data_IF_698160746360
#
_entry.id   IF_698160746360
#
_cell.length_a   1.000
_cell.length_b   1.000
_cell.length_c   1.000
_cell.angle_alpha   90.00
_cell.angle_beta   90.00
_cell.angle_gamma   90.00
#
_symmetry.space_group_name_H-M   'P 1'
#
loop_
_entity.id
_entity.type
_entity.pdbx_description
1 polymer ?
#
# COMPACT_ATOMS: atom_id res chain seq x y z
N UNK A 1 48.39 3.61 46.61
CA UNK A 1 47.36 3.51 46.03
C UNK A 1 46.14 2.98 46.94
N UNK A 2 44.92 3.51 46.77
CA UNK A 2 43.85 3.81 47.19
C UNK A 2 43.16 2.96 46.27
N UNK A 3 42.74 1.64 47.40
CA UNK A 3 41.94 0.53 46.28
C UNK A 3 40.37 0.73 47.04
N UNK A 4 39.79 1.91 46.35
CA UNK A 4 38.09 1.76 46.53
C UNK A 4 37.27 0.72 45.89
N UNK A 5 36.79 0.03 47.09
CA UNK A 5 35.51 -1.02 47.00
C UNK A 5 34.61 -0.39 47.04
N UNK A 6 34.18 -0.25 45.12
CA UNK A 6 32.62 -0.31 45.06
C UNK A 6 31.58 -1.23 45.79
N UNK A 7 30.91 -1.55 46.73
CA UNK A 7 29.58 -2.25 47.56
C UNK A 7 28.95 -1.75 45.87
N UNK A 8 28.55 -3.37 45.38
CA UNK A 8 27.19 -3.07 44.78
C UNK A 8 25.76 -3.04 45.59
N UNK A 9 25.19 -2.73 45.26
CA UNK A 9 23.80 -2.02 45.80
C UNK A 9 23.36 -3.38 45.47
N UNK A 10 22.89 -4.46 46.02
CA UNK A 10 21.83 -5.18 46.17
C UNK A 10 20.56 -4.45 45.87
N UNK A 11 19.88 -4.98 44.73
CA UNK A 11 18.42 -4.77 44.05
C UNK A 11 17.23 -5.00 44.89
N UNK A 12 16.93 -4.19 46.03
CA UNK A 12 15.82 -4.94 46.74
C UNK A 12 14.93 -5.33 45.83
N UNK A 13 14.51 -6.74 45.66
CA UNK A 13 12.86 -6.87 44.95
C UNK A 13 12.05 -6.57 46.07
N UNK A 14 11.51 -5.30 45.79
CA UNK A 14 10.42 -4.66 46.00
C UNK A 14 9.70 -5.61 44.86
N UNK A 15 9.13 -6.77 45.55
CA UNK A 15 7.44 -7.29 44.98
C UNK A 15 6.44 -5.98 44.62
N UNK A 16 6.83 -5.71 43.32
CA UNK A 16 5.71 -4.74 42.59
C UNK A 16 4.50 -5.58 42.43
N UNK A 17 3.95 -5.20 43.15
CA UNK A 17 2.27 -6.32 41.95
C UNK A 17 2.47 -5.68 41.18
N UNK A 18 2.27 -6.75 40.42
CA UNK A 18 2.00 -6.46 38.79
C UNK A 18 0.54 -6.09 38.52
N UNK A 19 0.22 -4.65 38.80
CA UNK A 19 -0.89 -4.19 38.29
C UNK A 19 -1.77 -4.88 37.60
N UNK A 20 -2.58 -5.54 37.46
CA UNK A 20 -2.90 -6.66 36.17
C UNK A 20 -3.40 -5.52 34.78
N UNK A 21 -2.28 -5.84 34.07
CA UNK A 21 -2.16 -5.28 32.69
C UNK A 21 -3.63 -4.89 32.22
N UNK A 22 -3.64 -3.56 31.76
CA UNK A 22 -4.94 -3.60 31.01
C UNK A 22 -5.07 -4.38 29.41
N UNK A 23 -4.20 -4.60 29.02
CA UNK A 23 -4.32 -5.80 28.04
C UNK A 23 -3.63 -7.06 28.17
N UNK A 24 -4.47 -7.90 27.36
CA UNK A 24 -3.51 -9.45 27.62
C UNK A 24 -2.46 -9.12 26.94
N UNK A 25 -1.02 -10.28 27.32
CA UNK A 25 -0.02 -10.11 26.80
C UNK A 25 -0.53 -10.65 25.14
N UNK A 26 -1.16 -11.41 24.68
CA UNK A 26 -0.87 -12.00 23.68
C UNK A 26 -1.63 -11.08 22.63
N UNK A 27 -3.01 -10.23 23.33
CA UNK A 27 -3.26 -9.18 22.10
C UNK A 27 -2.44 -8.73 21.74
N UNK A 28 -1.73 -7.79 23.37
CA UNK A 28 -0.55 -6.72 22.78
C UNK A 28 0.47 -7.61 21.80
N UNK A 29 0.99 -8.88 21.85
CA UNK A 29 1.79 -8.94 20.84
C UNK A 29 1.01 -9.02 19.49
N UNK A 30 -0.25 -9.90 19.33
CA UNK A 30 -0.74 -9.62 17.91
C UNK A 30 -1.29 -8.13 17.62
N UNK A 31 -1.49 -7.22 18.46
CA UNK A 31 -1.49 -5.95 17.61
C UNK A 31 -0.50 -5.27 17.69
N UNK A 32 0.98 -5.43 18.01
CA UNK A 32 2.18 -5.56 17.33
C UNK A 32 2.84 -6.05 16.27
N UNK A 33 2.16 -7.34 15.62
CA UNK A 33 2.43 -7.87 14.35
C UNK A 33 1.48 -6.76 13.24
N UNK A 34 0.51 -6.79 14.09
CA UNK A 34 -0.14 -6.06 13.31
C UNK A 34 -0.38 -4.50 13.23
N UNK A 35 0.94 -3.94 13.77
CA UNK A 35 1.56 -2.37 13.65
C UNK A 35 0.61 -1.36 14.93
N UNK A 36 -0.15 -2.50 15.47
CA UNK A 36 -0.45 -1.21 16.77
C UNK A 36 -0.04 -1.73 17.73
N UNK A 37 -0.12 -0.34 19.08
CA UNK A 37 0.25 -0.96 20.37
C UNK A 37 -1.44 -0.77 21.14
N UNK A 38 -1.96 -1.62 21.16
CA UNK A 38 -3.01 -1.52 21.75
C UNK A 38 -3.22 -1.08 23.30
N UNK A 39 -4.23 -0.50 23.41
CA UNK A 39 -4.56 0.42 24.64
C UNK A 39 -6.30 -0.18 25.14
N UNK A 40 -6.80 0.43 26.24
CA UNK A 40 -8.25 -0.02 26.47
C UNK A 40 -9.46 0.38 25.43
N UNK A 41 -9.05 1.76 25.13
CA UNK A 41 -9.68 2.10 24.21
C UNK A 41 -9.42 2.44 22.73
N UNK A 42 -8.40 2.32 22.33
CA UNK A 42 -7.78 3.14 21.60
C UNK A 42 -6.33 2.25 21.09
N UNK A 43 -5.86 2.44 19.92
CA UNK A 43 -4.91 1.19 19.09
C UNK A 43 -4.21 2.27 18.60
N UNK A 44 -3.11 2.42 18.85
CA UNK A 44 -2.07 3.16 18.69
C UNK A 44 -1.24 3.09 17.04
N UNK A 45 -1.56 3.51 15.93
CA UNK A 45 -0.77 3.14 14.68
C UNK A 45 0.35 3.26 14.50
N UNK A 46 1.23 2.28 14.72
CA UNK A 46 2.51 2.60 14.39
C UNK A 46 3.27 3.08 12.66
N UNK A 47 2.40 2.62 12.17
CA UNK A 47 2.74 3.46 10.56
C UNK A 47 3.00 4.67 10.80
N UNK A 48 2.94 5.55 11.54
CA UNK A 48 2.84 6.93 11.65
C UNK A 48 3.67 7.35 12.27
N UNK A 49 4.54 6.60 12.93
CA UNK A 49 5.52 7.21 13.86
C UNK A 49 6.64 7.86 13.29
N UNK A 50 7.43 7.07 12.12
CA UNK A 50 8.67 7.44 11.26
C UNK A 50 8.41 6.48 9.98
N UNK A 51 8.67 7.31 9.32
CA UNK A 51 8.23 7.68 7.90
C UNK A 51 9.68 8.31 7.12
N UNK A 52 9.76 7.71 5.97
CA UNK A 52 11.28 9.05 5.12
C UNK A 52 10.35 8.69 3.72
N UNK A 53 10.56 10.21 3.02
CA UNK A 53 10.45 10.06 1.06
C UNK A 53 11.60 11.19 0.81
N UNK A 54 11.38 11.02 -0.09
CA UNK A 54 12.44 12.16 -0.91
C UNK A 54 11.80 13.64 -0.62
N UNK A 55 10.61 13.82 -1.03
CA UNK A 55 9.95 15.02 -0.69
C UNK A 55 9.67 15.92 0.57
N UNK A 56 9.42 14.80 1.65
CA UNK A 56 8.95 15.20 3.44
C UNK A 56 10.06 15.26 3.93
N UNK A 57 11.25 14.77 3.86
CA UNK A 57 12.27 13.78 4.08
C UNK A 57 11.90 13.27 5.25
N UNK A 58 12.26 13.31 6.61
CA UNK A 58 11.79 12.23 7.82
C UNK A 58 10.10 12.99 7.97
N UNK A 59 9.59 12.05 8.15
CA UNK A 59 8.06 11.86 8.43
C UNK A 59 7.84 10.95 9.88
N UNK A 60 7.41 12.21 10.79
CA UNK A 60 7.14 11.83 12.14
C UNK A 60 5.64 12.39 12.19
N UNK A 61 4.72 11.37 13.55
CA UNK A 61 3.45 11.74 14.10
C UNK A 61 3.03 10.26 15.01
N UNK A 62 2.07 10.69 15.05
CA UNK A 62 1.05 9.85 15.62
C UNK A 62 -0.20 9.57 15.08
N UNK A 63 -1.02 8.49 15.07
CA UNK A 63 -1.83 7.87 14.29
C UNK A 63 -2.42 6.83 15.75
N UNK A 64 -3.97 6.59 15.09
CA UNK A 64 -4.36 5.56 15.56
C UNK A 64 -5.86 5.14 15.44
N UNK A 65 -7.11 4.38 15.98
CA UNK A 65 -8.32 4.03 15.61
C UNK A 65 -8.83 3.52 17.16
N UNK A 66 -10.05 3.85 17.66
CA UNK A 66 -10.61 3.40 18.33
C UNK A 66 -11.17 1.79 18.41
N UNK A 67 -11.20 1.33 19.47
CA UNK A 67 -11.20 -0.35 19.30
C UNK A 67 -12.84 -0.95 20.01
N UNK A 68 -13.50 -1.46 19.85
CA UNK A 68 -14.63 -2.32 20.54
C UNK A 68 -14.89 -2.24 21.78
N UNK A 69 -13.96 -1.92 22.61
CA UNK A 69 -13.84 -1.39 24.25
C UNK A 69 -14.24 -0.08 24.52
N UNK A 70 -14.12 0.63 23.35
CA UNK A 70 -14.67 1.69 23.20
C UNK A 70 -16.16 2.23 22.88
N UNK A 71 -16.50 1.41 21.82
CA UNK A 71 -17.71 1.41 21.25
C UNK A 71 -17.41 0.44 20.07
N UNK A 72 -18.84 -0.36 20.05
CA UNK A 72 -18.96 -1.45 19.13
C UNK A 72 -19.83 -0.66 18.09
N UNK A 73 -20.26 0.44 17.93
CA UNK A 73 -21.14 1.45 17.31
C UNK A 73 -20.49 2.34 16.10
N UNK A 74 -19.45 3.31 17.07
CA UNK A 74 -19.01 3.93 16.72
C UNK A 74 -17.50 4.24 16.49
N UNK A 75 -16.82 4.02 15.85
CA UNK A 75 -15.40 4.00 15.15
C UNK A 75 -14.81 5.58 14.76
N UNK A 76 -14.07 6.31 15.76
CA UNK A 76 -12.79 7.60 15.12
C UNK A 76 -11.57 6.97 15.09
N UNK A 77 -10.99 7.01 13.96
CA UNK A 77 -10.01 6.84 13.24
C UNK A 77 -9.04 8.31 12.67
N UNK A 78 -7.69 8.69 13.33
CA UNK A 78 -6.91 9.92 12.66
C UNK A 78 -5.37 9.38 12.70
N UNK A 79 -4.85 10.09 12.17
CA UNK A 79 -3.28 10.90 12.03
C UNK A 79 -3.16 12.14 12.12
N UNK A 80 -2.02 12.25 12.52
CA UNK A 80 -1.00 13.52 12.55
C UNK A 80 0.31 13.20 12.41
N UNK A 81 0.87 13.62 11.33
CA UNK A 81 2.23 13.70 11.14
C UNK A 81 2.97 14.96 10.37
N UNK A 82 4.01 15.37 10.66
CA UNK A 82 5.10 16.37 10.19
C UNK A 82 5.69 16.10 9.44
N UNK A 83 6.41 16.47 8.65
CA UNK A 83 7.30 16.14 7.57
C UNK A 83 8.39 17.86 7.33
N UNK A 84 9.61 17.28 8.05
CA UNK A 84 10.43 17.77 8.20
C UNK A 84 11.34 18.64 7.25
N UNK A 85 10.88 18.37 5.97
CA UNK A 85 11.72 19.01 4.55
C UNK A 85 10.72 19.99 4.02
N UNK A 86 9.53 19.43 4.25
CA UNK A 86 8.26 20.73 3.35
C UNK A 86 7.69 21.10 4.70
N UNK A 87 8.09 21.40 5.69
CA UNK A 87 7.52 22.29 6.89
C UNK A 87 6.16 22.01 7.11
N UNK A 88 5.75 21.44 6.94
CA UNK A 88 3.82 20.83 6.60
C UNK A 88 3.54 19.83 7.65
N UNK A 89 2.15 20.10 8.37
CA UNK A 89 1.81 19.09 9.41
C UNK A 89 0.58 18.27 8.08
N UNK A 90 0.24 17.19 8.27
CA UNK A 90 -0.55 16.37 7.17
C UNK A 90 -1.52 15.65 8.04
N UNK A 91 -2.34 15.59 8.01
CA UNK A 91 -3.82 15.01 8.93
C UNK A 91 -4.65 13.92 8.07
N UNK A 92 -5.43 13.35 9.07
CA UNK A 92 -6.62 12.64 8.35
C UNK A 92 -7.37 12.15 9.89
N UNK A 93 -8.40 12.58 9.28
CA UNK A 93 -10.04 12.09 10.74
C UNK A 93 -11.12 11.36 9.77
N UNK A 94 -11.48 10.32 10.53
CA UNK A 94 -12.61 9.83 10.40
C UNK A 94 -13.39 9.21 11.62
N UNK A 95 -14.47 9.39 11.38
CA UNK A 95 -15.61 8.85 12.08
C UNK A 95 -16.61 7.73 11.38
N UNK A 96 -16.88 6.67 11.83
CA UNK A 96 -17.35 5.81 11.06
C UNK A 96 -18.63 4.84 12.30
N UNK A 97 -19.59 5.14 11.47
CA UNK A 97 -20.78 4.85 12.29
C UNK A 97 -21.66 3.22 11.80
N UNK A 98 -21.73 2.24 12.42
CA UNK A 98 -22.09 1.15 12.71
C UNK A 98 -23.77 0.66 12.61
N UNK A 99 -24.26 0.96 11.15
CA UNK A 99 -25.77 0.70 10.78
C UNK A 99 -26.21 -0.65 10.86
N UNK A 100 -25.79 -1.24 10.84
CA UNK A 100 -26.29 -3.14 10.93
C UNK A 100 -25.06 -4.13 11.39
N UNK A 101 -25.44 -4.69 11.93
CA UNK A 101 -24.34 -5.10 12.78
C UNK A 101 -24.45 -7.30 11.60
N UNK A 102 -25.58 -7.61 11.43
CA UNK A 102 -25.61 -9.04 10.67
C UNK A 102 -25.32 -8.56 9.29
N UNK A 103 -24.79 -7.65 8.42
CA UNK A 103 -24.35 -7.15 7.71
C UNK A 103 -22.95 -6.26 7.04
N UNK A 104 -22.07 -5.73 8.77
CA UNK A 104 -21.39 -5.41 8.98
C UNK A 104 -20.96 -4.09 8.30
N UNK A 105 -22.50 -3.70 8.50
CA UNK A 105 -22.65 -2.13 7.56
C UNK A 105 -22.35 -1.03 8.11
N UNK A 106 -21.56 -0.06 7.39
CA UNK A 106 -20.43 0.99 8.27
C UNK A 106 -20.71 2.34 7.07
N UNK A 107 -20.97 3.24 7.91
CA UNK A 107 -21.11 4.72 6.99
C UNK A 107 -19.95 5.12 7.65
N UNK A 108 -19.02 5.62 6.81
CA UNK A 108 -17.62 6.74 7.30
C UNK A 108 -17.53 7.67 6.66
N UNK A 109 -17.72 9.13 7.16
CA UNK A 109 -16.89 10.42 7.05
C UNK A 109 -15.96 10.57 7.02
N UNK A 110 -14.76 11.22 6.28
CA UNK A 110 -13.92 11.69 6.52
C UNK A 110 -13.42 13.04 5.53
N UNK A 111 -11.93 13.53 6.36
CA UNK A 111 -11.76 14.55 6.03
C UNK A 111 -9.84 14.22 5.95
N UNK A 112 -9.17 14.39 4.74
CA UNK A 112 -8.10 14.33 4.56
C UNK A 112 -7.14 15.56 4.32
N UNK A 113 -5.92 15.95 4.69
CA UNK A 113 -5.04 16.86 3.96
C UNK A 113 -3.83 16.09 4.25
N UNK A 114 -3.18 15.76 2.85
CA UNK A 114 -2.09 14.60 3.15
C UNK A 114 -1.38 14.59 1.61
N UNK A 115 -0.51 13.57 1.66
CA UNK A 115 0.32 13.60 0.28
C UNK A 115 0.00 12.53 -1.09
N UNK A 116 -0.50 11.91 -1.84
CA UNK A 116 -0.83 10.92 -2.55
C UNK A 116 0.70 10.62 -3.81
N UNK A 117 1.37 9.67 -4.12
CA UNK A 117 1.86 8.88 -5.26
C UNK A 117 0.83 9.20 -6.23
N UNK A 118 1.52 9.59 -7.14
CA UNK A 118 0.84 9.80 -8.91
C UNK A 118 0.89 8.89 -9.40
N UNK A 119 -0.15 8.46 -9.79
CA UNK A 119 -0.39 8.18 -10.62
C UNK A 119 -1.14 6.13 -10.54
N UNK A 120 -1.09 6.15 -8.66
CA UNK A 120 -1.32 5.07 -7.58
C UNK A 120 -2.73 4.84 -7.93
N UNK A 121 -2.66 3.05 -7.31
CA UNK A 121 -4.23 3.13 -8.04
C UNK A 121 -4.44 2.28 -6.45
N UNK A 122 -5.49 3.03 -5.80
CA UNK A 122 -6.18 2.43 -4.59
C UNK A 122 -7.45 1.46 -4.99
N UNK A 123 -7.64 -0.32 -4.12
CA UNK A 123 -8.93 -0.78 -3.74
C UNK A 123 -9.24 -0.08 -2.86
N UNK A 124 -10.74 0.43 -2.80
CA UNK A 124 -11.46 1.13 -1.29
C UNK A 124 -11.55 -0.40 -0.74
N UNK A 125 -12.01 -1.86 -1.12
CA UNK A 125 -11.72 -2.73 -0.50
C UNK A 125 -10.52 -3.29 -0.15
N UNK A 126 -9.11 -2.34 0.07
CA UNK A 126 -8.15 -2.80 0.50
C UNK A 126 -8.23 -2.87 1.85
N UNK A 127 -8.02 -3.96 2.72
CA UNK A 127 -7.32 -4.27 3.76
C UNK A 127 -5.79 -3.51 4.40
N UNK A 128 -6.08 -2.43 5.37
CA UNK A 128 -4.95 -1.92 5.59
C UNK A 128 -3.37 -2.81 6.22
N UNK A 129 -2.45 -2.96 5.39
CA UNK A 129 -1.47 -3.50 5.64
C UNK A 129 -0.35 -2.33 6.53
N UNK A 130 0.48 -3.36 7.40
CA UNK A 130 1.44 -2.82 8.32
C UNK A 130 2.85 -3.35 7.75
N UNK A 131 3.63 -2.25 7.41
CA UNK A 131 5.14 -2.77 7.17
C UNK A 131 5.83 -1.46 8.18
N UNK A 132 6.44 -1.82 8.75
CA UNK A 132 7.72 -1.07 9.39
C UNK A 132 8.87 -0.32 8.51
N UNK A 133 9.00 -0.47 7.59
CA UNK A 133 9.67 0.07 6.32
C UNK A 133 9.07 -0.08 5.36
N UNK A 134 9.16 0.76 4.29
CA UNK A 134 8.41 1.15 3.12
C UNK A 134 9.04 1.59 1.75
N UNK A 135 10.20 0.58 1.38
CA UNK A 135 11.49 1.19 1.05
C UNK A 135 11.60 2.08 -0.53
N UNK A 136 10.07 1.44 -1.11
CA UNK A 136 9.64 2.12 -2.49
C UNK A 136 9.61 3.93 -2.02
N UNK A 137 8.95 4.12 -0.65
CA UNK A 137 8.99 5.12 -0.66
C UNK A 137 9.99 6.31 -0.64
N UNK A 138 10.84 5.79 -0.30
CA UNK A 138 12.32 6.49 -0.73
C UNK A 138 12.52 7.36 -1.28
N UNK A 139 12.26 6.55 -2.50
CA UNK A 139 12.75 6.72 -3.93
C UNK A 139 11.59 7.40 -5.04
N UNK A 140 10.20 7.33 -4.50
CA UNK A 140 8.80 7.92 -4.93
C UNK A 140 9.55 9.45 -4.88
N UNK A 141 9.07 9.89 -6.25
CA UNK A 141 9.11 12.03 -6.76
C UNK A 141 8.21 12.52 -6.81
N UNK A 142 7.20 11.96 -7.28
CA UNK A 142 5.63 12.49 -8.04
C UNK A 142 5.26 12.11 -6.97
N UNK A 143 4.85 13.33 -5.87
CA UNK A 143 3.30 13.48 -5.12
C UNK A 143 2.61 14.39 -5.74
N UNK A 144 1.20 14.60 -5.12
CA UNK A 144 0.38 15.73 -5.17
C UNK A 144 0.01 15.19 -4.12
N UNK A 145 -0.53 16.85 -3.57
CA UNK A 145 -1.37 16.78 -2.43
C UNK A 145 -3.08 16.96 -2.66
N UNK A 146 -3.80 16.78 -1.61
CA UNK A 146 -4.88 15.95 -1.62
C UNK A 146 -5.77 16.58 -0.42
N UNK A 147 -6.63 17.75 -0.49
CA UNK A 147 -7.85 17.82 0.66
C UNK A 147 -8.75 16.90 -0.14
N UNK A 148 -9.10 15.99 1.03
CA UNK A 148 -10.32 15.02 0.41
C UNK A 148 -11.14 15.22 1.06
N UNK A 149 -12.83 15.50 1.26
CA UNK A 149 -13.99 15.11 2.09
C UNK A 149 -14.62 14.02 1.47
N UNK A 150 -15.17 12.57 1.96
CA UNK A 150 -15.52 11.92 1.30
C UNK A 150 -16.56 11.41 2.70
N UNK A 151 -17.53 10.50 2.04
CA UNK A 151 -18.62 9.84 2.62
C UNK A 151 -18.69 8.07 1.95
N UNK A 152 -18.55 7.13 2.65
CA UNK A 152 -18.73 5.86 1.98
C UNK A 152 -18.97 5.18 2.96
N UNK A 153 -19.54 4.22 1.99
CA UNK A 153 -20.39 2.73 2.79
C UNK A 153 -19.82 1.58 2.58
N UNK A 154 -19.46 0.96 3.73
CA UNK A 154 -18.83 -0.39 3.50
C UNK A 154 -20.31 -1.50 3.94
N UNK A 155 -20.50 -2.58 3.23
CA UNK A 155 -21.28 -2.96 3.44
C UNK A 155 -20.92 -4.81 3.41
N UNK A 156 -21.14 -5.72 4.03
CA UNK A 156 -20.60 -7.23 3.56
C UNK A 156 -22.19 -7.90 3.22
N UNK A 157 -22.87 -7.51 2.02
CA UNK A 157 -23.59 -8.16 1.04
C UNK A 157 -24.06 -9.66 1.44
N UNK A 158 -22.71 -10.24 1.43
CA UNK A 158 -22.58 -11.68 1.52
C UNK A 158 -21.87 -12.64 2.39
N UNK A 159 -21.20 -13.64 2.85
CA UNK A 159 -20.03 -13.81 3.98
C UNK A 159 -18.49 -13.59 2.64
N UNK A 160 -18.96 -13.90 1.51
CA UNK A 160 -17.87 -13.81 0.40
C UNK A 160 -18.25 -12.78 -0.37
N UNK A 161 -18.89 -11.33 -0.04
CA UNK A 161 -18.71 -10.45 -1.23
C UNK A 161 -18.80 -8.82 -0.29
N UNK A 162 -17.90 -8.46 -0.34
CA UNK A 162 -18.20 -7.04 0.64
C UNK A 162 -18.20 -5.77 -0.84
N UNK A 163 -18.97 -5.12 -0.40
CA UNK A 163 -18.85 -3.88 -1.20
C UNK A 163 -19.05 -2.55 -0.63
N UNK A 164 -18.27 -1.54 -1.20
CA UNK A 164 -17.99 -0.47 -0.80
C UNK A 164 -18.15 0.78 -1.75
N UNK A 165 -19.08 2.14 -1.33
CA UNK A 165 -19.34 2.73 -2.28
C UNK A 165 -18.73 4.25 -1.51
N UNK A 166 -18.30 5.42 -2.41
CA UNK A 166 -17.13 6.16 -1.53
C UNK A 166 -18.07 7.59 -2.74
N UNK A 167 -18.58 8.75 -2.38
CA UNK A 167 -18.54 9.69 -2.76
C UNK A 167 -17.41 10.98 -2.33
N UNK A 168 -16.69 11.31 -2.60
CA UNK A 168 -15.53 12.17 -2.13
C UNK A 168 -15.35 13.85 -3.17
N UNK A 169 -14.80 15.19 -2.44
CA UNK A 169 -14.64 15.70 -3.29
C UNK A 169 -13.53 16.10 -2.95
N UNK A 170 -12.23 16.31 -3.58
CA UNK A 170 -10.94 16.49 -3.70
C UNK A 170 -10.23 17.76 -4.44
N UNK A 171 -9.64 18.31 -3.41
CA UNK A 171 -8.70 19.41 -3.94
C UNK A 171 -7.31 18.98 -4.39
N UNK A 172 -7.07 18.97 -5.96
CA UNK A 172 -5.15 17.83 -6.22
C UNK A 172 -4.98 19.94 -6.63
N UNK A 173 -3.58 19.66 -5.81
CA UNK A 173 -2.61 20.15 -6.18
C UNK A 173 -0.76 19.78 -6.25
N UNK A 174 -0.74 19.12 -7.63
CA UNK A 174 0.88 18.41 -7.83
C UNK A 174 1.86 18.78 -7.30
N UNK A 175 2.72 18.51 -6.78
CA UNK A 175 4.01 18.85 -6.02
C UNK A 175 5.06 19.69 -7.05
N UNK A 176 4.67 19.32 -8.45
CA UNK A 176 5.76 19.26 -9.08
C UNK A 176 5.38 20.22 -10.57
N UNK A 177 5.91 20.78 -11.41
CA UNK A 177 5.66 21.73 -12.35
C UNK A 177 4.62 20.53 -13.47
N UNK A 178 3.60 20.59 -13.56
CA UNK A 178 2.91 19.77 -13.93
C UNK A 178 1.01 20.90 -14.79
N UNK A 179 0.64 20.34 -15.87
CA UNK A 179 0.08 21.47 -16.60
C UNK A 179 -1.17 20.62 -17.27
N UNK A 180 -2.39 20.30 -17.04
CA UNK A 180 -3.46 19.29 -18.04
C UNK A 180 -3.80 20.46 -19.00
N UNK A 181 -3.77 19.90 -20.38
CA UNK A 181 -4.51 20.61 -21.20
C UNK A 181 -6.08 20.55 -21.39
N UNK A 182 -6.75 21.11 -21.18
CA UNK A 182 -8.27 21.51 -21.38
C UNK A 182 -9.08 21.97 -22.28
N UNK A 183 -10.12 22.37 -22.92
CA UNK A 183 -10.98 22.93 -23.60
C UNK A 183 -11.09 24.35 -22.87
N UNK A 184 -10.74 24.60 -21.75
CA UNK A 184 -10.83 25.82 -20.70
C UNK A 184 -9.83 26.58 -20.43
N UNK A 185 -8.23 25.58 -21.14
CA UNK A 185 -7.13 26.52 -20.76
C UNK A 185 -6.60 24.97 -20.28
N UNK A 186 -4.96 25.64 -19.61
CA UNK A 186 -4.43 24.48 -18.99
C UNK A 186 -4.64 24.42 -17.44
N UNK A 187 -5.24 23.74 -16.64
CA UNK A 187 -5.07 23.05 -15.72
C UNK A 187 -3.57 22.53 -14.31
N UNK A 188 -3.20 23.37 -13.74
CA UNK A 188 -2.05 23.09 -13.05
C UNK A 188 -2.32 22.49 -11.89
N UNK A 189 -3.44 23.49 -11.11
CA UNK A 189 -4.39 22.86 -10.06
C UNK A 189 -5.82 22.45 -10.59
N UNK A 190 -6.61 21.07 -9.67
CA UNK A 190 -7.84 21.03 -10.24
C UNK A 190 -8.93 20.25 -9.09
N UNK A 191 -9.95 21.01 -8.73
CA UNK A 191 -10.86 20.52 -8.05
C UNK A 191 -11.61 19.07 -8.52
N UNK A 192 -12.08 17.83 -7.66
CA UNK A 192 -12.26 16.48 -8.30
C UNK A 192 -13.59 15.90 -7.80
N UNK A 193 -14.86 15.64 -8.57
CA UNK A 193 -15.86 15.36 -7.43
C UNK A 193 -15.99 13.67 -8.06
N UNK A 194 -15.80 12.93 -7.51
CA UNK A 194 -15.65 11.35 -7.71
C UNK A 194 -17.25 10.37 -6.58
N UNK A 195 -17.55 9.50 -7.87
CA UNK A 195 -18.07 8.62 -7.37
C UNK A 195 -17.34 7.72 -7.40
N UNK A 196 -17.41 6.26 -6.37
CA UNK A 196 -16.81 4.98 -6.54
C UNK A 196 -17.61 3.81 -5.85
N UNK A 197 -17.32 2.63 -6.56
CA UNK A 197 -18.29 1.62 -6.39
C UNK A 197 -17.26 0.69 -6.25
N UNK A 198 -17.10 -0.29 -5.67
CA UNK A 198 -15.85 -1.70 -5.54
C UNK A 198 -16.69 -2.50 -4.63
N UNK A 199 -16.60 -3.81 -5.28
CA UNK A 199 -16.54 -5.33 -5.16
C UNK A 199 -15.85 -6.17 -4.80
N UNK A 200 -15.57 -6.49 -3.43
CA UNK A 200 -14.89 -7.87 -3.48
C UNK A 200 -15.28 -8.81 -3.08
N UNK A 201 -15.58 -10.25 -3.88
CA UNK A 201 -15.56 -11.29 -3.89
C UNK A 201 -14.85 -12.60 -4.15
N UNK A 202 -15.03 -13.63 -2.97
CA UNK A 202 -14.12 -13.94 -2.57
C UNK A 202 -14.48 -15.54 -2.72
N UNK A 203 -15.22 -16.30 -3.74
CA UNK A 203 -16.12 -17.42 -4.07
C UNK A 203 -16.26 -18.44 -2.94
N UNK A 204 -15.24 -19.38 -2.13
CA UNK A 204 -14.67 -20.05 -1.86
C UNK A 204 -14.60 -20.01 0.01
N UNK A 205 -14.73 -18.43 0.55
CA UNK A 205 -14.69 -18.66 1.79
C UNK A 205 -15.37 -18.83 2.60
N UNK A 206 -15.45 -19.89 3.41
CA UNK A 206 -15.94 -20.40 4.54
C UNK A 206 -16.41 -19.98 5.72
N UNK A 207 -17.97 -20.45 6.24
CA UNK A 207 -18.99 -20.05 7.30
C UNK A 207 -18.17 -20.57 8.58
N UNK A 208 -17.40 -19.80 9.03
CA UNK A 208 -16.51 -20.58 10.45
C UNK A 208 -16.75 -19.15 11.31
N UNK A 209 -17.78 -18.79 11.14
CA UNK A 209 -18.06 -17.88 12.96
C UNK A 209 -17.53 -18.64 13.60
N UNK A 210 -16.44 -18.52 14.58
CA UNK A 210 -16.23 -18.78 16.03
C UNK A 210 -16.36 -17.61 16.91
N UNK A 211 -17.17 -17.87 17.78
CA UNK A 211 -17.41 -16.93 19.11
C UNK A 211 -16.37 -16.52 19.76
N UNK A 212 -15.59 -17.24 19.59
CA UNK A 212 -13.95 -17.18 20.51
C UNK A 212 -12.91 -17.49 19.52
N UNK A 213 -12.06 -16.01 20.01
CA UNK A 213 -10.73 -16.13 18.76
C UNK A 213 -10.67 -15.73 17.11
N UNK A 214 -10.47 -15.20 16.57
CA UNK A 214 -9.79 -14.36 15.38
C UNK A 214 -8.52 -15.29 14.96
N UNK A 215 -9.15 -16.50 15.11
CA UNK A 215 -8.58 -18.03 13.99
C UNK A 215 -8.41 -17.57 12.64
N UNK A 216 -6.88 -16.93 12.30
CA UNK A 216 -6.95 -16.78 11.15
C UNK A 216 -7.84 -17.44 9.64
N UNK A 217 -9.15 -16.71 9.30
CA UNK A 217 -9.35 -17.16 8.72
C UNK A 217 -8.92 -17.08 7.19
N UNK A 218 -8.64 -18.63 6.80
CA UNK A 218 -7.68 -19.19 5.95
C UNK A 218 -8.09 -17.81 4.52
N UNK A 219 -7.36 -17.37 3.93
CA UNK A 219 -8.05 -16.42 2.82
C UNK A 219 -8.45 -17.27 1.62
N UNK A 220 -9.61 -17.73 1.28
CA UNK A 220 -9.84 -18.83 0.23
C UNK A 220 -9.43 -17.58 -1.20
N UNK A 221 -8.95 -18.57 -2.09
CA UNK A 221 -7.89 -17.88 -3.44
C UNK A 221 -9.34 -18.63 -4.37
N UNK A 222 -9.46 -17.83 -5.69
CA UNK A 222 -8.75 -16.23 -5.44
C UNK A 222 -9.99 -15.64 -5.25
N UNK A 223 -9.88 -14.21 -5.45
CA UNK A 223 -10.19 -13.04 -4.73
C UNK A 223 -10.43 -12.04 -6.20
N UNK A 224 -11.41 -11.63 -6.00
CA UNK A 224 -11.66 -11.09 -7.09
C UNK A 224 -12.07 -9.52 -6.62
N UNK A 225 -11.58 -8.50 -7.11
CA UNK A 225 -11.93 -6.97 -7.01
C UNK A 225 -12.17 -6.68 -8.22
N UNK A 226 -13.28 -5.54 -7.89
CA UNK A 226 -13.98 -4.90 -9.48
C UNK A 226 -14.22 -3.65 -8.72
N UNK A 227 -13.65 -2.19 -9.09
CA UNK A 227 -13.66 -0.84 -9.01
C UNK A 227 -14.22 -0.02 -9.98
N UNK A 228 -15.17 0.94 -9.87
CA UNK A 228 -15.80 1.66 -10.91
C UNK A 228 -15.11 2.89 -10.07
N UNK A 229 -14.59 4.04 -11.06
CA UNK A 229 -14.47 5.50 -10.56
C UNK A 229 -14.76 6.21 -11.48
N UNK A 230 -16.31 7.15 -11.34
CA UNK A 230 -16.64 7.97 -12.05
C UNK A 230 -16.64 9.84 -11.38
N UNK A 231 -15.12 10.58 -12.25
CA UNK A 231 -15.51 12.29 -12.01
C UNK A 231 -16.22 12.72 -13.04
N UNK A 232 -17.28 13.58 -11.74
CA UNK A 232 -18.19 14.07 -12.69
C UNK A 232 -17.59 15.74 -12.93
N UNK A 233 -17.97 15.88 -14.12
CA UNK A 233 -17.54 17.78 -14.50
C UNK A 233 -18.82 18.46 -14.27
N UNK A 234 -18.08 20.02 -13.53
CA UNK A 234 -18.78 21.17 -13.01
C UNK A 234 -20.14 20.41 -11.87
N UNK A 235 -19.93 19.47 -11.46
CA UNK A 235 -20.49 18.73 -10.25
C UNK A 235 -19.84 19.66 -9.07
N UNK A 236 -20.41 20.21 -8.27
CA UNK A 236 -19.88 20.78 -7.08
C UNK A 236 -18.26 21.39 -7.45
N UNK A 237 -18.28 22.09 -7.74
CA UNK A 237 -17.09 22.71 -8.72
C UNK A 237 -15.47 22.19 -9.94
N UNK A 238 -16.20 20.91 -9.85
CA UNK A 238 -15.42 20.04 -10.04
C UNK A 238 -14.73 20.28 -12.05
N UNK A 239 -13.36 20.44 -11.83
CA UNK A 239 -13.01 20.35 -13.03
C UNK A 239 -12.70 19.43 -14.63
N UNK A 240 -12.44 18.35 -13.90
CA UNK A 240 -12.27 17.23 -14.87
C UNK A 240 -13.72 15.84 -15.08
N UNK A 241 -14.11 15.68 -15.86
CA UNK A 241 -15.23 14.54 -16.12
C UNK A 241 -14.12 13.58 -16.52
N UNK A 242 -14.09 12.65 -15.58
CA UNK A 242 -13.06 10.90 -16.24
C UNK A 242 -14.49 9.93 -15.68
N UNK A 243 -13.50 8.48 -16.25
CA UNK A 243 -14.69 7.39 -15.46
C UNK A 243 -13.15 6.33 -15.47
N UNK A 244 -13.15 5.41 -14.46
CA UNK A 244 -12.10 4.16 -14.54
C UNK A 244 -12.93 2.94 -14.19
N UNK A 245 -12.64 2.04 -14.75
CA UNK A 245 -12.54 0.52 -14.12
C UNK A 245 -11.74 -0.16 -14.03
N UNK A 246 -11.46 -0.81 -12.70
CA UNK A 246 -10.35 -1.09 -12.03
C UNK A 246 -10.62 -2.48 -12.30
N UNK A 247 -9.88 -3.62 -12.03
CA UNK A 247 -10.11 -4.92 -11.42
C UNK A 247 -8.33 -5.74 -11.39
N UNK A 248 -9.14 -6.40 -9.97
CA UNK A 248 -7.73 -7.33 -9.93
C UNK A 248 -8.12 -8.86 -9.61
N UNK A 249 -7.57 -9.35 -9.78
CA UNK A 249 -7.71 -11.35 -9.22
C UNK A 249 -6.62 -11.27 -8.99
N UNK A 250 -6.61 -12.50 -7.41
CA UNK A 250 -5.42 -12.62 -6.65
C UNK A 250 -5.81 -14.19 -6.62
N UNK A 251 -4.84 -15.25 -7.14
CA UNK A 251 -4.97 -16.72 -6.80
C UNK A 251 -4.00 -17.10 -6.16
N UNK A 252 -4.03 -18.57 -5.38
CA UNK A 252 -3.22 -19.00 -4.77
C UNK A 252 -2.94 -20.41 -4.79
N UNK A 253 -2.22 -20.86 -5.28
CA UNK A 253 -1.88 -22.79 -5.48
C UNK A 253 -0.96 -23.62 -4.88
N UNK A 254 -1.67 -24.07 -3.94
CA UNK A 254 -0.39 -24.65 -3.12
C UNK A 254 -0.60 -24.66 -1.21
N UNK A 255 0.27 -25.02 -0.80
CA UNK A 255 0.46 -24.47 0.83
C UNK A 255 1.41 -24.01 0.98
N UNK A 256 1.19 -23.30 2.15
CA UNK A 256 2.11 -22.17 2.99
C UNK A 256 3.58 -22.75 3.29
N UNK A 257 3.49 -23.89 3.68
CA UNK A 257 4.53 -24.75 4.12
C UNK A 257 5.23 -25.53 3.40
N UNK A 258 5.20 -25.83 1.58
CA UNK A 258 5.37 -26.24 0.75
C UNK A 258 5.52 -25.33 -0.49
N UNK A 259 5.38 -26.10 -1.76
CA UNK A 259 5.56 -25.14 -3.01
C UNK A 259 4.18 -24.24 -2.57
N UNK A 260 4.05 -22.96 -3.39
CA UNK A 260 3.32 -21.98 -3.34
C UNK A 260 2.95 -21.38 -4.38
N UNK A 261 1.98 -20.91 -5.46
CA UNK A 261 2.41 -20.28 -6.35
C UNK A 261 1.03 -19.07 -6.16
N UNK A 262 1.73 -17.81 -6.54
CA UNK A 262 0.97 -16.78 -6.45
C UNK A 262 0.89 -15.91 -7.62
N UNK A 263 -0.28 -16.15 -8.25
CA UNK A 263 -0.92 -15.29 -9.55
C UNK A 263 -1.45 -13.59 -9.10
N UNK A 264 -1.19 -12.79 -9.65
CA UNK A 264 -1.92 -11.52 -9.57
C UNK A 264 -2.20 -10.92 -10.44
N UNK A 265 -3.28 -10.95 -11.08
CA UNK A 265 -3.55 -10.20 -12.45
C UNK A 265 -4.05 -8.70 -11.80
N UNK A 266 -3.86 -7.42 -12.88
CA UNK A 266 -4.18 -6.43 -12.36
C UNK A 266 -4.37 -5.80 -13.55
N UNK A 267 -5.84 -5.22 -13.75
CA UNK A 267 -6.35 -4.29 -15.14
C UNK A 267 -6.68 -3.01 -14.90
N UNK A 268 -6.98 -2.01 -15.50
CA UNK A 268 -7.39 -0.22 -15.55
C UNK A 268 -7.40 0.06 -16.86
N UNK A 269 -8.99 0.61 -17.01
CA UNK A 269 -9.14 1.66 -18.25
C UNK A 269 -9.65 2.54 -18.06
N UNK A 270 -8.90 3.75 -18.30
CA UNK A 270 -9.89 5.67 -18.08
C UNK A 270 -10.29 5.71 -19.12
N UNK A 271 -11.21 6.51 -19.13
CA UNK A 271 -11.92 7.56 -20.41
C UNK A 271 -12.34 8.68 -20.24
N UNK A 272 -12.13 9.77 -20.81
CA UNK A 272 -12.31 11.33 -20.47
C UNK A 272 -11.11 12.02 -20.26
N UNK A 273 -10.88 13.17 -19.34
CA UNK A 273 -10.19 14.03 -18.87
C UNK A 273 -9.58 13.52 -18.06
N UNK A 274 -8.58 13.10 -17.99
CA UNK A 274 -7.95 12.42 -16.69
C UNK A 274 -6.44 13.29 -16.69
N UNK A 275 -6.21 13.45 -15.25
CA UNK A 275 -4.85 13.80 -14.96
C UNK A 275 -3.90 12.59 -14.78
N UNK A 276 -2.84 13.30 -14.87
CA UNK A 276 -1.59 12.43 -14.38
C UNK A 276 -1.55 11.96 -13.09
N UNK A 277 -2.11 12.65 -12.25
CA UNK A 277 -2.41 12.18 -10.58
C UNK A 277 -3.47 10.78 -10.50
N UNK A 278 -4.34 10.60 -11.65
CA UNK A 278 -5.06 9.86 -12.08
C UNK A 278 -5.06 8.42 -13.02
N UNK A 279 -3.94 8.85 -13.80
CA UNK A 279 -3.51 7.75 -14.46
C UNK A 279 -2.99 6.48 -14.06
N UNK A 280 -2.93 5.51 -14.69
CA UNK A 280 -2.34 4.44 -13.91
C UNK A 280 -0.40 4.12 -14.03
N UNK A 281 0.20 4.07 -12.74
CA UNK A 281 1.64 4.01 -13.44
C UNK A 281 1.59 2.29 -12.68
N UNK A 282 2.70 1.61 -13.47
CA UNK A 282 3.03 -0.39 -13.37
C UNK A 282 3.47 -0.55 -12.04
N UNK A 283 3.02 0.42 -10.80
CA UNK A 283 4.21 0.16 -9.78
C UNK A 283 5.36 -0.09 -9.67
N UNK A 284 6.08 1.01 -10.19
CA UNK A 284 7.53 0.94 -10.68
C UNK A 284 8.61 1.11 -9.26
N UNK A 285 9.23 0.65 -9.08
CA UNK A 285 10.48 0.26 -7.86
C UNK A 285 11.83 0.54 -8.30
N UNK A 286 12.34 1.14 -9.09
CA UNK A 286 13.74 1.44 -9.41
C UNK A 286 13.69 3.19 -9.78
N UNK A 287 15.35 2.97 -8.77
CA UNK A 287 15.99 4.56 -9.23
C UNK A 287 16.66 4.71 -10.16
N UNK A 288 16.40 5.81 -11.03
CA UNK A 288 17.34 5.99 -12.16
C UNK A 288 18.63 6.87 -11.85
N UNK A 289 19.53 6.26 -10.98
CA UNK A 289 21.15 6.21 -10.59
C UNK A 289 22.25 5.78 -11.42
N UNK A 290 23.39 6.44 -11.60
CA UNK A 290 24.29 5.85 -12.55
C UNK A 290 24.73 4.21 -11.88
N UNK A 291 25.16 3.84 -10.70
CA UNK A 291 25.64 2.58 -10.53
C UNK A 291 24.61 1.20 -9.75
N UNK A 292 24.59 0.41 -9.94
CA UNK A 292 23.40 -0.47 -9.11
C UNK A 292 23.53 -0.87 -8.06
N UNK A 293 24.59 -0.47 -7.00
CA UNK A 293 24.85 -0.22 -5.60
C UNK A 293 24.26 1.43 -5.08
N UNK A 294 23.79 2.29 -6.61
CA UNK A 294 22.79 3.75 -5.92
C UNK A 294 21.42 3.13 -5.73
N UNK A 295 21.58 2.24 -6.60
CA UNK A 295 19.59 1.49 -6.92
C UNK A 295 19.83 0.93 -5.91
N UNK A 296 20.12 0.01 -5.19
CA UNK A 296 20.11 -1.09 -4.28
C UNK A 296 19.14 -0.01 -3.04
N UNK A 297 17.95 -1.41 -3.07
CA UNK A 297 16.87 -0.80 -2.15
C UNK A 297 16.22 -2.08 -1.60
N UNK A 298 14.71 -1.84 -0.89
CA UNK A 298 14.34 -3.25 -0.19
C UNK A 298 13.03 -3.54 -2.01
N UNK A 299 12.88 -4.49 -2.54
CA UNK A 299 11.98 -5.36 -2.97
C UNK A 299 10.88 -4.79 -2.20
N UNK A 300 9.32 -4.80 -3.76
CA UNK A 300 8.30 -4.16 -3.46
C UNK A 300 7.42 -5.48 -3.27
N UNK A 301 6.06 -5.50 -2.68
CA UNK A 301 5.61 -6.99 -2.46
C UNK A 301 5.44 -7.36 -4.29
N UNK A 302 4.35 -6.28 -4.79
CA UNK A 302 3.92 -6.25 -6.19
C UNK A 302 4.56 -5.38 -6.75
N UNK A 303 5.56 -4.91 -7.03
CA UNK A 303 6.54 -3.40 -8.17
C UNK A 303 6.82 -4.48 -9.00
N UNK A 304 7.13 -3.74 -9.95
CA UNK A 304 8.21 -3.96 -10.89
C UNK A 304 9.49 -3.25 -10.36
N UNK A 305 10.42 -4.44 -10.50
CA UNK A 305 12.06 -3.90 -9.68
C UNK A 305 12.95 -3.10 -10.30
N UNK A 306 13.13 -3.62 -11.54
CA UNK A 306 13.63 -2.56 -12.48
C UNK A 306 13.25 -1.58 -13.56
N UNK A 307 12.20 -1.51 -13.24
CA UNK A 307 11.12 -0.46 -14.20
C UNK A 307 11.27 0.80 -13.13
N UNK A 308 11.78 2.04 -13.73
CA UNK A 308 11.98 3.03 -13.36
C UNK A 308 10.98 4.44 -13.22
N UNK A 309 11.11 4.65 -11.54
CA UNK A 309 9.96 5.59 -11.36
C UNK A 309 9.80 6.66 -12.58
N UNK A 310 8.20 7.14 -12.79
CA UNK A 310 7.63 7.74 -13.69
C UNK A 310 8.19 7.32 -15.22
N UNK A 311 8.81 6.64 -15.30
CA UNK A 311 9.34 5.85 -16.85
C UNK A 311 8.15 5.86 -17.56
N UNK A 312 6.77 4.89 -17.27
CA UNK A 312 5.13 4.76 -17.34
C UNK A 312 4.19 5.08 -17.13
N UNK A 313 3.37 6.14 -18.14
CA UNK A 313 1.70 6.20 -17.26
C UNK A 313 1.07 6.09 -18.17
N UNK A 314 -0.08 5.28 -18.15
CA UNK A 314 -0.82 4.75 -18.99
C UNK A 314 -2.63 5.10 -18.80
N UNK A 315 -3.61 5.19 -19.40
CA UNK A 315 -4.85 5.42 -19.43
C UNK A 315 -5.52 3.60 -19.63
N UNK A 316 -4.71 3.20 -19.88
CA UNK A 316 -5.54 1.32 -20.00
C UNK A 316 -4.10 0.48 -19.81
N UNK A 317 -4.20 -0.59 -18.86
CA UNK A 317 -2.69 -1.13 -19.06
C UNK A 317 -3.70 -2.86 -17.84
N UNK A 318 -2.31 -3.74 -18.39
CA UNK A 318 -3.15 -4.65 -17.44
C UNK A 318 -1.54 -5.56 -17.03
N UNK A 319 -1.13 -5.92 -15.62
CA UNK A 319 -0.06 -6.71 -15.21
C UNK A 319 -0.18 -7.72 -14.68
N UNK A 320 0.01 -8.50 -15.47
CA UNK A 320 0.31 -9.86 -14.35
C UNK A 320 2.06 -10.38 -13.79
N UNK A 321 1.78 -10.91 -12.87
CA UNK A 321 2.54 -11.02 -11.59
C UNK A 321 2.14 -12.03 -11.25
N UNK A 322 3.12 -13.58 -11.69
CA UNK A 322 3.36 -14.55 -11.18
C UNK A 322 4.66 -14.77 -9.81
N UNK A 323 4.35 -15.23 -8.60
CA UNK A 323 5.29 -15.61 -7.81
C UNK A 323 5.08 -17.43 -7.37
N UNK A 324 6.88 -17.91 -7.72
CA UNK A 324 6.74 -19.56 -7.30
C UNK A 324 7.47 -19.65 -5.70
N UNK A 325 6.93 -19.86 -5.16
CA UNK A 325 7.62 -19.94 -3.70
C UNK A 325 8.04 -21.45 -4.01
N UNK A 326 9.62 -21.71 -3.71
CA UNK A 326 9.84 -22.99 -3.22
C UNK A 326 9.20 -23.90 -1.94
N UNK A 327 9.71 -24.87 -1.75
CA UNK A 327 9.69 -25.01 -0.29
C UNK A 327 10.72 -24.47 0.77
N UNK A 328 10.73 -24.15 1.63
CA UNK A 328 11.67 -23.64 2.11
C UNK A 328 12.94 -24.79 2.07
N UNK A 329 13.99 -24.41 1.89
CA UNK A 329 15.55 -25.08 2.28
C UNK A 329 15.80 -25.30 3.56
N UNK A 330 15.65 -26.91 4.04
CA UNK A 330 15.91 -26.97 5.18
C UNK A 330 17.12 -27.13 5.81
N UNK A 331 17.84 -26.13 6.07
CA UNK A 331 19.43 -26.42 6.89
C UNK A 331 19.94 -26.86 8.05
N UNK A 332 19.35 -25.62 9.03
CA UNK A 332 19.20 -26.18 10.44
C UNK A 332 17.79 -25.58 10.88
N UNK A 333 17.45 -25.83 12.42
CA UNK A 333 16.12 -25.36 13.04
C UNK A 333 16.20 -23.49 12.35
N UNK A 334 17.31 -23.16 12.85
CA UNK A 334 17.23 -21.44 12.71
C UNK A 334 17.35 -21.11 11.18
N UNK A 335 17.52 -21.71 10.09
CA UNK A 335 18.33 -21.38 9.09
C UNK A 335 17.75 -22.48 7.92
N UNK A 336 16.07 -21.66 7.73
CA UNK A 336 15.47 -22.12 6.55
C UNK A 336 15.35 -21.37 5.13
N UNK A 337 16.36 -20.90 4.36
CA UNK A 337 16.08 -20.15 3.25
C UNK A 337 15.00 -20.37 2.41
N UNK A 338 14.48 -19.26 1.85
CA UNK A 338 12.90 -19.78 0.89
C UNK A 338 13.36 -19.00 -0.23
N UNK A 339 13.47 -19.78 -1.27
CA UNK A 339 13.59 -19.30 -2.84
C UNK A 339 12.22 -18.79 -3.71
N UNK A 340 12.36 -17.79 -4.11
CA UNK A 340 11.04 -17.35 -4.91
C UNK A 340 11.25 -17.38 -6.10
N UNK A 341 10.51 -17.35 -7.12
CA UNK A 341 10.69 -17.25 -8.70
C UNK A 341 9.66 -15.87 -8.89
N UNK A 342 10.15 -15.30 -10.00
CA UNK A 342 8.98 -13.95 -10.09
C UNK A 342 9.33 -14.14 -11.52
N UNK A 343 8.16 -13.93 -11.81
CA UNK A 343 8.13 -12.91 -13.26
C UNK A 343 6.57 -11.96 -13.34
N UNK A 344 7.23 -11.22 -14.22
CA UNK A 344 5.94 -9.97 -14.28
C UNK A 344 6.06 -9.73 -15.33
N UNK A 345 4.64 -9.08 -16.46
CA UNK A 345 4.32 -9.01 -17.61
C UNK A 345 3.42 -7.36 -17.40
N UNK A 346 3.62 -6.15 -17.94
CA UNK A 346 2.82 -5.05 -17.94
C UNK A 346 2.28 -4.90 -19.23
N UNK A 347 1.28 -4.14 -19.93
CA UNK A 347 1.17 -3.87 -21.64
C UNK A 347 -0.02 -2.87 -20.87
N UNK A 348 0.06 -1.96 -21.73
CA UNK A 348 -0.49 -0.69 -21.33
C UNK A 348 -0.58 0.16 -22.46
N UNK A 349 -1.43 1.22 -21.94
CA UNK A 349 -0.92 2.52 -23.21
C UNK A 349 -1.71 3.62 -22.64
N UNK A 350 -1.19 5.19 -23.21
CA UNK A 350 -2.06 6.22 -23.29
C UNK A 350 -2.62 6.81 -24.58
N UNK A 351 -3.55 7.56 -24.89
CA UNK A 351 -4.26 7.75 -25.82
C UNK A 351 -4.01 8.75 -26.19
N UNK A 352 -3.49 10.21 -25.20
CA UNK A 352 -3.54 11.75 -24.76
C UNK A 352 -2.11 12.26 -24.59
N UNK A 353 -1.39 11.77 -24.45
CA UNK A 353 0.27 12.21 -23.34
C UNK A 353 0.41 13.66 -23.96
N UNK A 354 -0.19 14.10 -25.06
CA UNK A 354 0.53 15.92 -25.50
C UNK A 354 -0.34 16.39 -24.27
N UNK A 355 -1.61 15.53 -23.84
CA UNK A 355 -2.20 16.42 -22.93
C UNK A 355 -1.39 17.10 -21.33
N UNK A 356 -0.87 16.26 -21.03
CA UNK A 356 0.37 16.27 -19.78
C UNK A 356 1.59 16.91 -20.44
N UNK A 357 1.26 18.20 -19.94
CA UNK A 357 2.72 19.33 -20.24
C UNK A 357 3.70 18.98 -18.68
N UNK A 358 4.67 19.47 -18.83
CA UNK A 358 5.50 20.23 -18.00
C UNK A 358 6.66 18.31 -17.69
N UNK A 359 5.81 17.81 -17.71
CA UNK A 359 6.30 15.83 -17.67
C UNK A 359 6.79 15.01 -18.94
N UNK A 360 7.37 13.97 -18.55
CA UNK A 360 7.97 13.27 -19.18
C UNK A 360 7.77 11.91 -19.28
N UNK A 361 7.07 11.06 -20.17
CA UNK A 361 6.64 9.96 -19.33
C UNK A 361 6.47 8.74 -21.12
N UNK A 362 6.78 7.81 -20.86
CA UNK A 362 6.43 6.20 -21.85
C UNK A 362 5.65 5.76 -21.71
N UNK A 363 5.13 5.27 -23.15
CA UNK A 363 4.02 4.44 -23.02
C UNK A 363 4.41 2.78 -22.73
N UNK A 364 2.86 1.91 -22.31
CA UNK A 364 3.66 0.45 -22.15
C UNK A 364 3.00 -0.16 -23.45
N UNK A 365 3.21 0.59 -24.66
CA UNK A 365 2.69 -0.33 -26.04
C UNK A 365 3.19 -1.55 -26.27
N UNK A 366 4.73 -1.69 -25.99
CA UNK A 366 5.31 -2.83 -26.51
C UNK A 366 5.39 -4.14 -25.80
N UNK A 367 4.71 -3.71 -24.62
CA UNK A 367 4.73 -4.91 -23.45
C UNK A 367 6.36 -4.81 -22.76
N UNK A 368 6.16 -4.93 -21.39
CA UNK A 368 7.11 -5.01 -20.18
C UNK A 368 7.42 -6.23 -19.41
N UNK A 369 8.37 -6.57 -19.58
CA UNK A 369 9.06 -8.01 -19.28
C UNK A 369 9.84 -7.66 -18.03
N UNK A 370 9.58 -8.22 -16.75
CA UNK A 370 11.10 -8.74 -15.99
C UNK A 370 10.49 -10.10 -15.33
N UNK A 371 12.17 -10.37 -14.76
CA UNK A 371 11.77 -12.16 -14.27
C UNK A 371 13.26 -11.93 -13.21
N UNK A 372 13.02 -12.57 -11.67
CA UNK A 372 13.80 -12.91 -10.76
C UNK A 372 13.75 -13.74 -10.33
N UNK A 373 14.17 -13.71 -8.94
CA UNK A 373 14.55 -14.61 -7.85
C UNK A 373 14.45 -13.56 -6.68
N UNK A 374 13.94 -13.95 -5.91
CA UNK A 374 14.51 -13.55 -4.31
C UNK A 374 14.67 -14.74 -3.94
N UNK A 375 16.07 -15.03 -2.39
CA UNK A 375 16.50 -15.41 -1.34
C UNK A 375 15.94 -14.98 -0.11
N UNK A 376 14.82 -15.55 0.47
CA UNK A 376 14.24 -14.78 1.52
C UNK A 376 14.90 -15.76 2.72
N UNK A 377 14.53 -14.93 4.18
CA UNK A 377 15.18 -16.18 5.28
C UNK A 377 16.51 -16.31 5.15
N UNK A 378 17.58 -15.51 4.73
CA UNK A 378 18.92 -15.57 5.07
C UNK A 378 19.39 -15.14 6.25
N UNK A 379 19.22 -13.72 6.39
CA UNK A 379 19.88 -13.78 8.32
C UNK A 379 18.39 -12.90 8.42
N UNK A 380 18.16 -13.30 9.92
CA UNK A 380 17.06 -12.48 11.14
C UNK A 380 15.76 -12.02 10.08
N UNK A 381 15.43 -12.64 9.43
CA UNK A 381 14.07 -12.21 8.18
C UNK A 381 14.59 -11.38 6.78
N UNK A 382 15.95 -11.11 6.46
CA UNK A 382 16.63 -10.49 5.59
C UNK A 382 16.73 -11.50 4.11
N UNK A 383 16.26 -11.15 2.84
CA UNK A 383 16.92 -11.96 2.05
C UNK A 383 17.41 -10.96 0.85
N UNK A 384 17.88 -11.54 -0.56
CA UNK A 384 17.63 -10.87 -1.43
C UNK A 384 17.61 -10.98 -2.88
N UNK A 385 16.88 -9.81 -3.56
CA UNK A 385 16.11 -9.90 -4.71
C UNK A 385 17.12 -9.86 -5.76
N UNK A 386 17.03 -10.18 -7.02
CA UNK A 386 17.57 -10.35 -8.37
C UNK A 386 16.64 -10.01 -9.64
N UNK A 387 16.63 -8.98 -10.03
CA UNK A 387 15.72 -8.90 -11.09
C UNK A 387 16.17 -8.31 -12.37
N UNK A 388 15.92 -8.58 -13.86
CA UNK A 388 15.95 -8.44 -15.11
C UNK A 388 15.11 -8.04 -15.38
N UNK A 389 15.28 -7.20 -16.40
CA UNK A 389 14.23 -6.38 -17.92
C UNK A 389 14.85 -6.96 -19.05
N UNK A 390 13.76 -7.38 -19.79
CA UNK A 390 14.33 -8.03 -21.07
C UNK A 390 12.78 -7.56 -22.06
N UNK A 391 13.58 -7.44 -23.19
CA UNK A 391 12.00 -7.52 -24.51
C UNK A 391 12.32 -6.52 -24.49
N UNK A 392 10.84 -5.81 -25.18
CA UNK A 392 10.85 -4.24 -26.29
C UNK A 392 11.51 -3.24 -25.67
N UNK A 393 11.03 -3.20 -23.93
CA UNK A 393 11.88 -2.07 -23.44
C UNK A 393 13.50 -1.99 -22.85
N UNK A 394 14.01 -3.35 -23.23
CA UNK A 394 15.46 -3.30 -22.73
C UNK A 394 16.32 -2.50 -23.20
N UNK A 395 16.93 -1.89 -22.50
CA UNK A 395 17.72 -0.41 -22.21
C UNK A 395 19.80 -1.03 -22.68
N UNK A 396 19.77 0.26 -23.35
CA UNK A 396 21.45 -0.25 -24.31
C UNK A 396 22.14 -0.97 -23.02
N UNK A 397 22.67 -0.20 -21.70
CA UNK A 397 23.22 -0.18 -20.90
C UNK A 397 22.76 -1.59 -20.02
N UNK A 398 23.39 -2.72 -19.61
CA UNK A 398 23.05 -3.64 -19.26
C UNK A 398 22.86 -3.49 -17.58
N UNK A 399 23.38 -2.89 -16.75
CA UNK A 399 23.12 -2.01 -15.21
C UNK A 399 22.12 -1.23 -15.45
N UNK A 400 21.22 -1.39 -16.23
CA UNK A 400 19.68 -0.46 -16.19
C UNK A 400 18.91 -1.31 -16.42
N UNK A 401 19.10 -2.22 -16.54
CA UNK A 401 18.28 -3.40 -16.72
C UNK A 401 18.31 -4.38 -15.61
N UNK A 402 19.37 -4.28 -15.00
CA UNK A 402 19.74 -5.35 -13.21
C UNK A 402 18.88 -4.46 -12.06
N UNK A 403 18.36 -5.17 -11.37
CA UNK A 403 17.79 -4.44 -10.04
C UNK A 403 18.52 -5.81 -9.27
N UNK A 404 19.08 -4.99 -7.91
CA UNK A 404 19.57 -6.11 -7.18
C UNK A 404 18.87 -5.30 -6.08
N UNK A 405 18.48 -6.25 -4.58
CA UNK A 405 17.42 -5.40 -3.70
C UNK A 405 17.74 -6.00 -2.51
N UNK A 406 17.18 -5.62 -1.08
CA UNK A 406 17.25 -6.59 0.10
C UNK A 406 15.82 -6.71 0.02
N UNK A 407 15.23 -7.94 1.06
CA UNK A 407 13.98 -8.15 1.33
C UNK A 407 13.75 -8.26 2.78
N UNK A 408 12.61 -8.01 3.06
CA UNK A 408 12.43 -8.17 4.85
C UNK A 408 11.04 -8.76 4.83
N UNK A 409 11.39 -10.14 5.34
CA UNK A 409 9.76 -10.86 5.49
C UNK A 409 9.94 -11.49 7.39
N UNK A 410 9.36 -10.55 7.80
CA UNK A 410 9.43 -11.03 9.48
C UNK A 410 7.83 -11.90 9.54
N UNK A 411 8.41 -13.30 9.62
CA UNK A 411 7.13 -14.00 10.07
C UNK A 411 7.27 -14.00 11.52
N UNK A 412 6.14 -13.21 12.25
CA UNK A 412 6.04 -13.02 13.68
C UNK A 412 5.58 -15.10 13.52
#
# INVERSE_FOLDING_TARGET
>A
MYTTVYQAQNPHEDQLETAQDSVKKNAFVKGLGNGYIPTKYFNFDLRYLIKYNQYEGVRTGIGGVTNDAFSKKIKISGYTVYGFRDDRFKYSVSTSFRLDEKTNTWMTFSYTDDLQETGSTKFLTDKRFFQFFEPRLLNIDLFHKHITKAVAFEQQILNNLNAETEFSISSIDPTYNYGYITNKGILNTFDLSLAKFAFQWSPFKSLKASETELKDTKNEFPIFTLQYTKSFNDILKSDLGFSKLDFRAIHQIGKKEGNLSELTLVAGMANGDIPLTHLYHAYPNNINKETIMQRFSVAGTNSFETMFFNEFFSDKFATLQLKHFLKPFYITEHYKPQMVLITRYAIGDVKQPEKHQNVTFGSLKKGYTESGFEINKLLFGFGLSFSYRYGAYHLPEIGDNIAFKFTFNLTL
#
